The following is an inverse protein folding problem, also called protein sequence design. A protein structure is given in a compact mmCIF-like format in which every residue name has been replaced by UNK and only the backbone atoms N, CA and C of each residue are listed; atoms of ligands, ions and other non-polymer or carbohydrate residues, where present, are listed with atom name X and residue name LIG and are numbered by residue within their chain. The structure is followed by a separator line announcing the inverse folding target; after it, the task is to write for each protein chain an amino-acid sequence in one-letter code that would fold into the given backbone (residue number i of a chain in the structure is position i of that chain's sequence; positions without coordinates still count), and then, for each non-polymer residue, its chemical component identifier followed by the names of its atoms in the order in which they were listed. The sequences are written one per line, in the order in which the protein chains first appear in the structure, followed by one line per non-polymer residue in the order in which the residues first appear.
data_IF_291017506072
#
_entry.id   IF_291017506072
#
_cell.length_a   1.000
_cell.length_b   1.000
_cell.length_c   1.000
_cell.angle_alpha   90.00
_cell.angle_beta   90.00
_cell.angle_gamma   90.00
#
_symmetry.space_group_name_H-M   'P 1'
#
loop_
_entity.id
_entity.type
_entity.pdbx_description
1 polymer ?
#
# COMPACT_ATOMS: atom_id res chain seq x y z
N UNK A 1 5.95 6.12 20.02
CA UNK A 1 4.58 4.96 19.91
C UNK A 1 4.08 5.22 18.28
N UNK A 2 4.04 4.24 17.99
CA UNK A 2 3.00 4.13 16.64
C UNK A 2 2.12 3.59 16.04
N UNK A 3 1.41 3.84 15.22
CA UNK A 3 0.24 3.27 15.10
C UNK A 3 -0.76 3.06 13.75
N UNK A 4 -0.95 1.73 13.50
CA UNK A 4 -1.27 1.11 12.18
C UNK A 4 -2.77 1.05 12.07
N UNK A 5 -2.90 2.02 10.98
CA UNK A 5 -4.48 1.76 10.78
C UNK A 5 -4.52 1.28 8.98
N UNK A 6 -5.52 0.37 9.61
CA UNK A 6 -5.98 -1.07 8.79
C UNK A 6 -7.70 -0.66 7.89
N UNK A 7 -7.53 -0.41 5.97
CA UNK A 7 -8.82 0.31 5.80
C UNK A 7 -9.20 -1.03 4.83
N UNK A 8 -10.39 -1.08 4.45
CA UNK A 8 -11.29 -2.12 3.08
C UNK A 8 -11.28 -1.02 1.93
N UNK A 9 -10.25 -0.71 1.27
CA UNK A 9 -10.72 0.10 0.10
C UNK A 9 -11.00 1.39 0.17
N UNK A 10 -11.17 2.40 1.93
CA UNK A 10 -11.15 3.39 1.88
C UNK A 10 -9.87 4.62 1.50
N UNK A 11 -9.66 4.81 2.60
CA UNK A 11 -8.27 5.72 2.89
C UNK A 11 -7.14 5.27 2.29
N UNK A 12 -6.70 5.79 1.38
CA UNK A 12 -6.24 7.67 1.21
C UNK A 12 -7.06 7.76 -0.69
N UNK A 13 -7.39 6.05 -0.90
CA UNK A 13 -7.96 6.17 -2.34
C UNK A 13 -9.48 6.24 -2.67
N UNK A 14 -10.53 6.41 -1.90
CA UNK A 14 -11.41 6.75 -2.40
C UNK A 14 -12.04 7.87 -1.18
N UNK A 15 -12.94 8.29 -1.62
CA UNK A 15 -13.31 9.79 -1.14
C UNK A 15 -14.70 9.59 0.10
N UNK A 16 -14.89 10.00 1.20
CA UNK A 16 -16.15 9.44 1.99
C UNK A 16 -16.07 9.73 3.32
N UNK A 17 -16.70 9.23 4.82
CA UNK A 17 -16.79 9.72 5.29
C UNK A 17 -15.63 9.54 6.33
N UNK A 18 -15.61 7.77 5.90
CA UNK A 18 -14.04 6.97 6.65
C UNK A 18 -12.85 7.64 6.91
N UNK A 19 -12.50 7.96 5.12
CA UNK A 19 -11.33 8.61 4.69
C UNK A 19 -11.22 10.44 5.09
N UNK A 20 -12.11 10.85 5.20
CA UNK A 20 -12.11 12.34 5.73
C UNK A 20 -12.23 12.68 7.17
N UNK A 21 -12.80 11.03 8.12
CA UNK A 21 -12.26 10.75 9.51
C UNK A 21 -10.91 10.59 9.90
N UNK A 22 -10.28 9.59 9.05
CA UNK A 22 -9.19 9.31 8.87
C UNK A 22 -8.21 10.58 8.98
N UNK A 23 -8.26 10.89 7.16
CA UNK A 23 -7.39 12.27 7.06
C UNK A 23 -7.36 13.21 8.41
N UNK A 24 -8.45 13.07 9.11
CA UNK A 24 -8.59 14.47 10.45
C UNK A 24 -8.01 13.68 11.55
N UNK A 25 -8.48 12.50 11.65
CA UNK A 25 -7.71 11.87 13.03
C UNK A 25 -5.79 11.80 13.07
N UNK A 26 -5.02 11.55 11.72
CA UNK A 26 -4.12 11.23 11.47
C UNK A 26 -3.22 13.08 11.60
N UNK A 27 -3.70 13.89 10.59
CA UNK A 27 -3.80 15.62 10.78
C UNK A 27 -3.53 15.73 12.38
N UNK A 28 -4.65 15.62 13.09
CA UNK A 28 -5.15 15.94 14.10
C UNK A 28 -4.29 15.58 15.53
N UNK A 29 -3.49 14.72 15.22
CA UNK A 29 -2.76 13.95 16.35
C UNK A 29 -0.91 13.94 15.78
N UNK A 30 -0.96 14.98 15.43
CA UNK A 30 0.44 15.28 14.65
C UNK A 30 2.02 14.52 15.55
N UNK A 31 1.87 14.38 17.18
CA UNK A 31 2.64 14.00 17.84
C UNK A 31 3.12 12.00 18.00
N UNK A 32 1.77 11.71 16.94
CA UNK A 32 1.61 10.43 17.06
C UNK A 32 2.19 9.84 15.77
N UNK A 33 2.86 9.02 15.35
CA UNK A 33 3.24 8.29 14.22
C UNK A 33 2.36 7.36 13.40
N UNK A 34 1.50 7.90 12.31
CA UNK A 34 0.49 6.69 11.45
C UNK A 34 1.92 6.05 10.92
N UNK A 35 0.74 4.36 10.64
CA UNK A 35 1.07 3.91 9.59
C UNK A 35 -0.30 3.18 9.08
N UNK A 36 -0.37 3.45 7.58
CA UNK A 36 -1.62 2.99 6.98
C UNK A 36 -1.84 1.87 6.23
N UNK A 37 -2.18 0.41 6.10
CA UNK A 37 -2.32 -0.71 5.61
C UNK A 37 -3.92 -0.25 4.47
N UNK A 38 -4.08 -0.50 3.40
CA UNK A 38 -5.51 -0.01 2.60
C UNK A 38 -4.94 -1.53 1.83
N UNK A 39 -6.53 -1.98 2.04
CA UNK A 39 -6.67 -3.23 1.01
C UNK A 39 -7.67 -2.69 0.23
N UNK A 40 -7.10 -2.51 -1.30
CA UNK A 40 -8.16 -2.47 -2.28
C UNK A 40 -8.51 -3.45 -3.62
N UNK A 41 -9.20 -3.31 -3.80
CA UNK A 41 -9.47 -4.33 -4.92
C UNK A 41 -8.81 -4.28 -6.38
N UNK A 42 -8.33 -3.40 -7.03
CA UNK A 42 -7.67 -3.45 -7.97
C UNK A 42 -6.53 -2.64 -7.62
N UNK A 43 -5.49 -2.67 -8.59
CA UNK A 43 -4.23 -1.87 -8.74
C UNK A 43 -3.93 -1.52 -9.44
N UNK A 44 -3.36 -0.09 -9.12
CA UNK A 44 -2.82 1.35 -9.67
C UNK A 44 -4.16 2.71 -9.55
N UNK A 45 -4.42 2.25 -8.20
CA UNK A 45 -5.47 3.60 -7.76
C UNK A 45 -4.57 4.34 -6.96
N UNK A 46 -4.88 5.28 -7.49
CA UNK A 46 -4.39 7.14 -7.02
C UNK A 46 -4.57 7.64 -5.88
N UNK A 47 -3.81 7.65 -5.33
CA UNK A 47 -3.82 8.06 -3.47
C UNK A 47 -4.43 10.19 -4.03
N UNK A 48 -5.74 10.01 -3.48
CA UNK A 48 -6.51 11.04 -3.54
C UNK A 48 -6.47 12.04 -2.24
N UNK A 49 -6.18 11.62 -1.32
CA UNK A 49 -5.62 12.39 -0.13
C UNK A 49 -4.11 13.15 0.07
N UNK A 50 -3.53 14.45 0.05
CA UNK A 50 -2.97 14.45 0.85
C UNK A 50 -2.54 13.91 2.04
N UNK A 51 -0.87 13.21 1.56
CA UNK A 51 -0.99 12.12 2.96
C UNK A 51 0.19 13.15 4.61
N UNK A 52 -0.50 13.04 5.22
CA UNK A 52 -0.08 14.08 6.19
C UNK A 52 1.39 13.61 6.82
N UNK A 53 2.27 14.50 7.10
CA UNK A 53 3.97 14.40 7.44
C UNK A 53 4.32 13.52 8.79
N UNK A 54 3.18 13.26 9.63
CA UNK A 54 3.34 12.16 10.51
C UNK A 54 2.63 10.69 10.38
N UNK A 55 2.18 10.70 8.90
CA UNK A 55 2.21 9.16 7.91
C UNK A 55 3.06 8.88 7.53
N UNK A 56 3.92 8.24 8.21
CA UNK A 56 5.16 7.67 7.99
C UNK A 56 5.29 6.56 6.70
N UNK A 57 4.40 6.07 6.91
CA UNK A 57 4.33 4.70 5.72
C UNK A 57 2.60 4.35 4.92
N UNK A 58 2.31 4.22 3.99
CA UNK A 58 1.16 3.98 3.28
C UNK A 58 1.01 2.54 2.40
N UNK A 59 1.05 1.26 2.78
CA UNK A 59 0.99 0.06 2.05
C UNK A 59 -0.12 0.02 1.32
N UNK A 60 0.00 -0.26 0.22
CA UNK A 60 -1.34 -0.73 -0.67
C UNK A 60 -1.36 -2.43 -1.10
N UNK A 61 -2.57 -2.77 -0.96
CA UNK A 61 -2.52 -3.67 -0.76
C UNK A 61 -3.51 -4.39 -2.15
N UNK A 62 -3.45 -4.52 -3.22
CA UNK A 62 -4.61 -5.13 -3.99
C UNK A 62 -4.75 -6.62 -4.18
N UNK A 63 -6.34 -6.66 -4.09
CA UNK A 63 -6.84 -8.24 -3.88
C UNK A 63 -6.72 -8.70 -5.33
N UNK A 64 -6.67 -7.66 -6.55
CA UNK A 64 -7.01 -8.56 -7.65
C UNK A 64 -5.97 -8.02 -8.71
N UNK A 65 -5.57 -8.26 -9.80
CA UNK A 65 -4.92 -8.01 -11.24
C UNK A 65 -3.21 -8.08 -10.34
N UNK A 66 -3.25 -8.66 -9.16
CA UNK A 66 -1.53 -8.22 -8.35
C UNK A 66 -0.85 -9.55 -8.43
N UNK A 67 -0.56 -10.23 -10.14
CA UNK A 67 0.15 -11.46 -10.11
C UNK A 67 1.39 -11.28 -10.39
N UNK A 68 1.97 -10.08 -10.53
CA UNK A 68 3.40 -9.53 -10.16
C UNK A 68 3.92 -9.07 -9.03
N UNK A 69 4.76 -9.68 -8.18
CA UNK A 69 5.60 -9.12 -7.18
C UNK A 69 5.88 -7.27 -7.77
N UNK A 70 6.21 -7.25 -8.83
CA UNK A 70 6.54 -5.77 -9.71
C UNK A 70 5.77 -4.64 -9.68
N UNK A 71 4.61 -5.37 -8.98
CA UNK A 71 2.98 -4.37 -8.81
C UNK A 71 3.11 -3.86 -7.33
N UNK A 72 4.07 -4.09 -6.48
CA UNK A 72 4.16 -3.90 -5.40
C UNK A 72 5.08 -3.24 -4.97
N UNK A 73 6.43 -3.28 -5.81
CA UNK A 73 7.60 -2.22 -5.43
C UNK A 73 7.61 -1.44 -6.06
N UNK A 74 7.62 -0.11 -5.62
CA UNK A 74 7.60 0.73 -6.25
C UNK A 74 9.04 1.26 -6.75
N UNK A 75 9.98 0.73 -6.18
CA UNK A 75 11.71 1.19 -6.26
C UNK A 75 12.86 -0.18 -6.76
N UNK A 76 11.47 -1.24 -7.38
CA UNK A 76 12.42 -2.29 -7.53
C UNK A 76 12.74 -1.76 -9.50
N UNK A 77 14.06 -2.32 -9.43
CA UNK A 77 14.73 -2.33 -10.55
C UNK A 77 14.31 -3.44 -11.63
N UNK A 78 13.78 -3.08 -12.11
CA UNK A 78 13.26 -4.23 -13.89
C UNK A 78 14.13 -5.32 -14.22
N UNK A 79 15.86 -4.94 -14.00
CA UNK A 79 16.77 -5.52 -14.58
C UNK A 79 16.97 -6.98 -13.10
N UNK A 80 16.58 -6.16 -11.80
CA UNK A 80 16.58 -7.27 -10.58
C UNK A 80 15.30 -7.98 -10.52
N UNK A 81 14.29 -7.52 -10.82
CA UNK A 81 13.08 -8.55 -10.97
C UNK A 81 13.10 -9.05 -12.26
N UNK A 82 13.58 -8.78 -13.52
CA UNK A 82 13.50 -9.76 -14.53
C UNK A 82 14.60 -11.29 -14.10
N UNK A 83 15.89 -10.85 -13.51
CA UNK A 83 17.44 -11.45 -12.89
C UNK A 83 16.65 -12.73 -11.76
N UNK A 84 15.57 -12.04 -11.03
CA UNK A 84 14.71 -12.49 -9.77
C UNK A 84 14.19 -13.92 -10.35
N UNK A 85 12.99 -13.61 -11.25
CA UNK A 85 12.17 -14.47 -11.99
C UNK A 85 12.49 -15.34 -12.97
N UNK A 86 14.18 -15.26 -13.77
CA UNK A 86 14.81 -16.27 -14.44
C UNK A 86 15.73 -17.37 -13.19
N UNK A 87 15.35 -16.63 -12.01
CA UNK A 87 16.18 -17.99 -10.77
C UNK A 87 14.90 -18.86 -10.25
N UNK A 88 13.44 -18.13 -10.83
CA UNK A 88 12.81 -19.24 -9.83
C UNK A 88 12.34 -20.04 -11.30
N UNK A 89 12.62 -21.28 -11.55
CA UNK A 89 12.52 -22.24 -12.45
C UNK A 89 11.30 -22.99 -11.86
N UNK A 90 9.84 -23.40 -12.45
CA UNK A 90 8.84 -24.76 -12.62
C UNK A 90 9.25 -25.65 -11.48
N UNK A 91 10.51 -25.94 -11.72
CA UNK A 91 10.83 -26.79 -10.05
C UNK A 91 10.42 -26.56 -8.82
N UNK A 92 10.46 -25.00 -8.55
CA UNK A 92 10.75 -24.79 -6.71
C UNK A 92 9.23 -24.00 -6.89
N UNK A 93 8.47 -24.37 -7.29
CA UNK A 93 6.74 -24.12 -7.22
C UNK A 93 5.59 -24.85 -7.07
N UNK A 94 6.42 -26.33 -7.09
CA UNK A 94 5.60 -28.03 -7.00
C UNK A 94 5.87 -28.51 -5.43
N UNK A 95 7.31 -27.83 -4.60
CA UNK A 95 7.05 -28.73 -3.64
C UNK A 95 6.76 -27.54 -2.28
#
# INVERSE_FOLDING_TARGET
MRVLLIFSGTYPYHYGGVSVWAQNLISGLSEIEFEVLSVIAEPHLRVRYPLPQNLKRLYTLPLWGAELVEEYLEDASVLELASRRRRTTDKVAEE
#
